data_IF_182354288043
#
_entry.id   IF_182354288043
#
_cell.length_a   1.000
_cell.length_b   1.000
_cell.length_c   1.000
_cell.angle_alpha   90.00
_cell.angle_beta   90.00
_cell.angle_gamma   90.00
#
_symmetry.space_group_name_H-M   'P 1'
#
loop_
_entity.id
_entity.type
_entity.pdbx_description
1 polymer ?
#
# COMPACT_ATOMS: atom_id res chain seq x y z
N UNK A 1 -76.70 30.69 -7.98
CA UNK A 1 -75.61 30.46 -7.82
C UNK A 1 -74.46 29.96 -9.60
N UNK A 2 -74.22 30.69 -10.28
CA UNK A 2 -73.81 29.72 -11.42
C UNK A 2 -72.82 28.79 -11.26
N UNK A 3 -72.44 27.62 -11.08
CA UNK A 3 -71.41 27.00 -11.30
C UNK A 3 -71.07 26.68 -12.60
N UNK A 4 -69.73 27.77 -12.99
CA UNK A 4 -68.56 28.00 -13.65
C UNK A 4 -67.63 26.81 -13.94
N UNK A 5 -67.89 25.55 -14.93
CA UNK A 5 -67.44 24.37 -15.03
C UNK A 5 -65.85 24.66 -15.43
N UNK A 6 -64.90 24.22 -14.76
CA UNK A 6 -63.71 24.97 -15.23
C UNK A 6 -63.01 24.29 -16.84
N UNK A 7 -62.17 25.39 -17.38
CA UNK A 7 -62.27 25.31 -18.55
C UNK A 7 -61.46 23.81 -19.04
N UNK A 8 -61.91 23.26 -20.14
CA UNK A 8 -61.47 21.55 -20.71
C UNK A 8 -59.67 21.67 -20.43
N UNK A 9 -58.87 22.96 -20.77
CA UNK A 9 -57.58 23.00 -20.49
C UNK A 9 -56.84 22.92 -19.32
N UNK A 10 -58.13 23.77 -18.00
CA UNK A 10 -57.13 23.64 -17.00
C UNK A 10 -57.53 21.93 -16.13
N UNK A 11 -58.74 21.44 -16.54
CA UNK A 11 -58.55 19.65 -16.35
C UNK A 11 -57.80 19.10 -16.83
N UNK A 12 -57.19 19.41 -18.01
CA UNK A 12 -56.22 18.36 -18.56
C UNK A 12 -55.25 18.57 -17.86
N UNK A 13 -54.54 19.87 -17.83
CA UNK A 13 -53.40 20.43 -17.07
C UNK A 13 -53.53 20.19 -15.58
N UNK A 14 -54.68 19.81 -14.88
CA UNK A 14 -54.91 19.40 -13.70
C UNK A 14 -54.29 17.80 -13.24
N UNK A 15 -55.40 16.79 -14.49
CA UNK A 15 -54.31 15.66 -14.71
C UNK A 15 -53.12 15.16 -15.16
N UNK A 16 -52.97 16.08 -15.92
CA UNK A 16 -50.99 15.91 -15.93
C UNK A 16 -50.23 16.16 -15.20
N UNK A 17 -50.85 17.71 -13.80
CA UNK A 17 -50.20 17.58 -12.47
C UNK A 17 -50.96 16.21 -11.44
N UNK A 18 -51.26 16.12 -11.14
CA UNK A 18 -51.87 14.70 -10.96
C UNK A 18 -51.02 13.66 -10.86
N UNK A 19 -50.88 13.16 -12.48
CA UNK A 19 -49.71 12.22 -13.14
C UNK A 19 -48.31 12.59 -12.43
N UNK A 20 -48.48 13.47 -12.62
CA UNK A 20 -46.67 14.01 -12.38
C UNK A 20 -46.50 13.94 -10.35
N UNK A 21 -47.28 14.35 -9.81
CA UNK A 21 -47.22 14.17 -8.27
C UNK A 21 -47.23 12.70 -8.15
N UNK A 22 -48.39 11.79 -8.44
CA UNK A 22 -48.50 10.39 -8.58
C UNK A 22 -47.02 9.74 -8.91
N UNK A 23 -46.47 9.80 -10.09
CA UNK A 23 -44.80 9.87 -10.46
C UNK A 23 -43.89 9.76 -9.58
N UNK A 24 -43.23 11.32 -9.19
CA UNK A 24 -42.83 11.54 -7.85
C UNK A 24 -42.75 11.12 -6.86
N UNK A 25 -43.79 10.84 -6.12
CA UNK A 25 -44.53 10.21 -4.95
C UNK A 25 -43.66 8.81 -5.24
N UNK A 26 -43.98 7.95 -6.10
CA UNK A 26 -43.29 6.59 -6.54
C UNK A 26 -42.57 6.79 -6.62
N UNK A 27 -41.10 8.03 -7.16
CA UNK A 27 -39.77 8.11 -7.15
C UNK A 27 -39.04 8.23 -5.70
N UNK A 28 -40.02 8.63 -4.86
CA UNK A 28 -39.52 8.90 -3.61
C UNK A 28 -39.59 7.88 -2.41
N UNK A 29 -40.95 6.93 -3.01
CA UNK A 29 -40.43 5.33 -1.74
C UNK A 29 -39.37 4.75 -2.14
N UNK A 30 -39.57 4.53 -3.75
CA UNK A 30 -38.36 3.50 -4.18
C UNK A 30 -36.71 4.40 -4.12
N UNK A 31 -36.55 5.55 -4.17
CA UNK A 31 -35.14 6.50 -3.12
C UNK A 31 -35.37 5.71 -1.67
N UNK A 32 -36.68 5.76 -0.82
CA UNK A 32 -36.28 5.42 0.24
C UNK A 32 -36.08 4.33 0.75
N UNK A 33 -36.59 3.46 -0.23
CA UNK A 33 -36.34 2.13 0.04
C UNK A 33 -34.97 1.77 -0.22
N UNK A 34 -34.35 2.09 -1.29
CA UNK A 34 -32.68 2.00 -1.71
C UNK A 34 -32.32 2.65 -0.35
N UNK A 35 -32.45 3.74 0.17
CA UNK A 35 -31.63 4.19 0.98
C UNK A 35 -31.43 3.81 2.50
N UNK A 36 -33.10 2.90 2.81
CA UNK A 36 -32.75 1.91 3.90
C UNK A 36 -32.16 0.77 3.61
N UNK A 37 -32.43 0.23 2.41
CA UNK A 37 -31.01 -0.88 1.97
C UNK A 37 -29.68 -0.63 2.15
N UNK A 38 -29.54 0.49 1.91
CA UNK A 38 -27.79 0.96 1.96
C UNK A 38 -27.70 0.99 3.63
N UNK A 39 -28.77 1.91 3.97
CA UNK A 39 -28.20 1.96 5.75
C UNK A 39 -28.05 0.18 6.10
N UNK A 40 -29.01 -0.25 6.25
CA UNK A 40 -28.62 -1.71 6.66
C UNK A 40 -27.96 -2.43 5.96
N UNK A 41 -26.75 -2.55 4.90
CA UNK A 41 -25.74 -2.67 4.73
C UNK A 41 -24.52 -2.20 4.93
N UNK A 42 -24.56 -0.96 5.34
CA UNK A 42 -23.86 -0.39 6.22
C UNK A 42 -23.81 -0.76 7.63
N UNK A 43 -24.99 -0.78 8.25
CA UNK A 43 -24.73 -1.45 9.30
C UNK A 43 -24.22 -2.72 9.48
N UNK A 44 -24.20 -3.39 8.60
CA UNK A 44 -23.61 -5.15 8.62
C UNK A 44 -21.92 -4.90 8.43
N UNK A 45 -22.20 -4.15 7.63
CA UNK A 45 -20.24 -3.88 7.50
C UNK A 45 -19.37 -3.48 8.81
N UNK A 46 -20.11 -2.36 9.54
CA UNK A 46 -19.92 -1.45 10.31
C UNK A 46 -19.80 -2.79 11.43
N UNK A 47 -20.89 -3.94 11.76
CA UNK A 47 -20.66 -5.05 12.65
C UNK A 47 -19.58 -5.98 12.75
N UNK A 48 -19.30 -6.32 11.33
CA UNK A 48 -18.30 -7.19 10.76
C UNK A 48 -16.76 -6.80 11.14
N UNK A 49 -16.80 -5.17 10.64
CA UNK A 49 -15.54 -4.58 10.68
C UNK A 49 -15.32 -4.41 12.06
N UNK A 50 -15.93 -4.36 13.40
CA UNK A 50 -16.00 -4.37 14.97
C UNK A 50 -15.55 -5.81 15.21
N UNK A 51 -16.02 -6.90 14.65
CA UNK A 51 -15.75 -8.21 14.94
C UNK A 51 -14.12 -8.68 14.24
N UNK A 52 -13.80 -8.25 13.61
CA UNK A 52 -12.32 -8.19 12.33
C UNK A 52 -11.53 -7.47 13.70
N UNK A 53 -11.90 -6.44 13.91
CA UNK A 53 -10.62 -5.38 14.88
C UNK A 53 -10.25 -6.30 16.02
N UNK A 54 -11.64 -6.70 16.70
CA UNK A 54 -11.62 -7.61 18.02
C UNK A 54 -10.55 -8.93 17.79
N UNK A 55 -11.06 -9.78 16.44
CA UNK A 55 -10.09 -10.73 16.37
C UNK A 55 -8.49 -10.47 16.08
N UNK A 56 -8.57 -9.51 15.39
CA UNK A 56 -7.17 -8.72 15.11
C UNK A 56 -6.29 -8.34 16.69
N UNK A 57 -6.96 -7.63 17.67
CA UNK A 57 -6.55 -7.08 18.66
C UNK A 57 -6.10 -8.83 19.35
N UNK A 58 -7.29 -9.36 19.32
CA UNK A 58 -6.55 -10.84 20.05
C UNK A 58 -5.72 -12.23 19.84
N UNK A 59 -5.51 -11.79 18.31
CA UNK A 59 -4.48 -12.26 17.88
C UNK A 59 -3.15 -11.54 17.83
N UNK A 60 -3.25 -10.21 17.82
CA UNK A 60 -1.79 -9.41 18.35
C UNK A 60 -1.57 -9.54 19.98
N UNK A 61 -2.48 -9.25 21.11
CA UNK A 61 -2.01 -9.91 21.87
C UNK A 61 -1.74 -11.44 22.67
N UNK A 62 -2.29 -12.05 21.46
CA UNK A 62 -1.64 -13.80 21.77
C UNK A 62 -0.16 -13.77 21.42
N UNK A 63 0.39 -12.96 20.03
CA UNK A 63 1.48 -12.80 19.68
C UNK A 63 2.56 -12.07 20.95
N UNK A 64 1.65 -11.23 21.37
CA UNK A 64 2.35 -10.80 22.33
C UNK A 64 3.26 -11.27 23.52
N UNK A 65 1.77 -12.51 24.25
CA UNK A 65 2.30 -13.17 25.17
C UNK A 65 3.08 -14.57 24.60
N UNK A 66 3.22 -14.55 23.25
CA UNK A 66 4.41 -15.84 22.49
C UNK A 66 5.28 -15.33 22.63
N UNK A 67 5.40 -14.09 22.02
CA UNK A 67 7.00 -13.28 21.95
C UNK A 67 7.60 -12.71 23.51
N UNK A 68 8.13 -13.65 24.44
CA UNK A 68 9.18 -13.66 25.15
C UNK A 68 9.75 -12.16 24.97
N UNK A 69 9.92 -10.95 25.93
CA UNK A 69 10.91 -9.91 26.04
C UNK A 69 12.04 -10.54 26.22
N UNK A 70 12.64 -10.94 25.36
CA UNK A 70 14.43 -11.34 25.56
C UNK A 70 14.81 -10.50 25.42
N UNK A 71 15.20 -9.17 26.12
CA UNK A 71 16.12 -8.04 25.63
C UNK A 71 17.31 -8.84 25.76
N UNK A 72 18.20 -9.80 24.80
CA UNK A 72 19.15 -10.20 24.61
C UNK A 72 20.29 -8.85 25.06
N UNK A 73 21.37 -9.23 26.01
CA UNK A 73 22.27 -8.09 25.92
C UNK A 73 23.31 -7.93 24.70
N UNK A 74 23.66 -7.61 24.63
CA UNK A 74 24.88 -7.45 23.25
C UNK A 74 26.34 -8.01 24.54
N UNK A 75 26.62 -8.94 24.11
CA UNK A 75 27.59 -9.61 24.46
C UNK A 75 28.64 -9.51 23.04
N UNK A 76 29.91 -8.51 23.03
CA UNK A 76 30.53 -8.48 22.00
C UNK A 76 31.82 -9.23 22.40
N UNK A 77 31.90 -10.46 21.31
CA UNK A 77 33.14 -11.09 21.70
C UNK A 77 33.49 -11.62 20.02
N UNK A 78 34.98 -10.93 19.66
CA UNK A 78 35.38 -10.89 18.59
C UNK A 78 36.09 -12.19 18.41
N UNK A 79 36.44 -12.59 16.77
CA UNK A 79 36.75 -13.92 16.70
C UNK A 79 37.92 -14.80 15.85
N UNK A 80 37.94 -15.89 16.26
CA UNK A 80 39.42 -16.28 15.29
C UNK A 80 38.89 -17.78 14.66
N UNK A 81 39.27 -18.15 13.70
CA UNK A 81 39.40 -18.68 12.60
C UNK A 81 39.87 -20.43 12.56
N UNK A 82 39.26 -21.03 12.17
CA UNK A 82 40.30 -22.34 11.52
C UNK A 82 39.62 -23.74 10.92
N UNK A 83 38.74 -23.44 9.82
CA UNK A 83 38.89 -24.21 9.03
C UNK A 83 37.99 -26.07 9.27
N UNK A 84 37.27 -26.19 8.08
CA UNK A 84 36.88 -27.15 7.66
C UNK A 84 36.47 -28.73 7.75
N UNK A 85 35.34 -29.35 7.99
CA UNK A 85 34.78 -30.42 7.11
C UNK A 85 33.84 -30.45 6.58
N UNK A 86 33.69 -31.02 5.34
CA UNK A 86 32.25 -30.18 4.48
C UNK A 86 31.71 -31.95 4.72
N UNK A 87 30.21 -31.65 4.71
CA UNK A 87 28.99 -32.45 4.77
C UNK A 87 27.93 -31.61 4.75
N UNK A 88 26.85 -32.23 3.61
CA UNK A 88 25.80 -31.11 2.49
C UNK A 88 24.74 -30.86 3.53
N UNK A 89 23.89 -29.85 3.30
CA UNK A 89 22.68 -29.14 3.64
C UNK A 89 22.79 -28.74 4.83
N UNK A 90 23.45 -27.34 4.56
CA UNK A 90 22.90 -25.77 5.32
C UNK A 90 21.83 -25.26 4.38
N UNK A 91 21.01 -25.50 4.42
CA UNK A 91 20.07 -24.25 3.81
C UNK A 91 19.53 -23.58 5.16
N UNK A 92 20.51 -22.87 5.33
CA UNK A 92 20.58 -21.60 6.43
C UNK A 92 20.82 -20.25 5.64
N UNK A 93 20.19 -19.47 5.84
CA UNK A 93 19.92 -18.00 5.33
C UNK A 93 21.63 -16.86 5.32
N UNK A 94 22.58 -17.88 5.61
CA UNK A 94 23.42 -17.34 6.85
C UNK A 94 24.16 -16.52 6.42
N UNK A 95 23.62 -15.40 5.38
CA UNK A 95 24.64 -14.03 5.00
C UNK A 95 24.59 -13.11 3.63
N UNK A 96 23.09 -13.67 3.92
CA UNK A 96 22.37 -12.60 2.61
C UNK A 96 21.99 -11.05 3.06
N UNK A 97 23.12 -9.98 2.46
CA UNK A 97 22.69 -8.43 2.50
C UNK A 97 21.61 -8.52 1.35
N UNK A 98 20.52 -8.51 1.94
CA UNK A 98 19.52 -7.57 1.00
C UNK A 98 20.26 -6.77 -0.06
N UNK A 99 19.91 -7.10 -1.58
CA UNK A 99 20.52 -6.47 -2.45
C UNK A 99 19.84 -5.55 -2.67
N UNK A 100 20.00 -4.70 -2.32
CA UNK A 100 18.80 -3.11 -2.17
C UNK A 100 19.77 -2.55 -3.21
N UNK A 101 18.76 -1.64 -4.38
CA UNK A 101 19.41 -1.07 -5.32
C UNK A 101 18.51 0.12 -4.82
N UNK A 102 19.19 1.54 -5.78
CA UNK A 102 18.44 2.94 -5.10
C UNK A 102 18.41 3.32 -6.65
N UNK A 103 17.35 4.25 -6.81
CA UNK A 103 17.90 4.99 -8.44
C UNK A 103 17.00 6.28 -7.62
N UNK A 104 17.72 7.37 -7.77
CA UNK A 104 17.54 8.69 -7.70
C UNK A 104 18.08 9.69 -6.55
N UNK A 105 17.63 10.73 -6.29
CA UNK A 105 17.50 11.59 -5.72
C UNK A 105 19.05 12.37 -5.59
N UNK A 106 19.09 13.11 -5.09
CA UNK A 106 20.65 14.67 -5.04
C UNK A 106 21.54 13.52 -4.53
N UNK A 107 23.15 13.95 -4.84
CA UNK A 107 24.12 12.88 -4.78
C UNK A 107 24.26 13.21 -3.15
N UNK A 108 23.70 14.39 -2.20
CA UNK A 108 24.19 14.63 -1.06
C UNK A 108 22.79 13.93 -0.17
N UNK A 109 22.23 13.31 -0.69
CA UNK A 109 21.17 12.70 -0.34
C UNK A 109 21.26 11.23 -0.23
N UNK A 110 21.97 10.49 -1.59
CA UNK A 110 22.89 9.46 -1.78
C UNK A 110 23.60 8.97 -0.98
N UNK A 111 24.54 10.05 -0.91
CA UNK A 111 25.80 9.88 0.17
C UNK A 111 25.70 9.19 1.48
N UNK A 112 24.31 10.20 2.12
CA UNK A 112 23.40 9.79 3.58
C UNK A 112 22.92 8.38 3.67
N UNK A 113 22.55 8.10 2.64
CA UNK A 113 21.92 6.62 2.17
C UNK A 113 22.96 5.60 2.31
N UNK A 114 24.30 5.83 1.49
CA UNK A 114 25.26 4.88 2.04
C UNK A 114 25.90 5.43 2.82
N UNK A 115 25.81 5.92 3.81
CA UNK A 115 26.82 6.56 5.10
C UNK A 115 25.76 5.53 6.22
N UNK A 116 24.35 5.36 6.07
CA UNK A 116 23.71 4.81 6.96
C UNK A 116 23.70 3.36 6.48
N UNK A 117 23.64 2.85 4.80
CA UNK A 117 23.13 1.59 4.72
C UNK A 117 24.60 1.58 3.72
N UNK A 118 25.83 1.07 4.25
CA UNK A 118 26.94 0.75 3.70
C UNK A 118 26.34 -0.14 2.24
N UNK A 119 25.72 -1.25 2.28
CA UNK A 119 25.41 -2.18 1.58
C UNK A 119 24.68 -2.08 0.19
N UNK A 120 24.29 -0.69 0.15
CA UNK A 120 22.89 -0.82 -1.22
C UNK A 120 23.76 -0.20 -2.02
N UNK A 121 23.21 -0.68 -3.37
CA UNK A 121 24.06 -0.36 -4.63
C UNK A 121 23.10 1.04 -5.23
N UNK A 122 23.96 2.37 -5.15
CA UNK A 122 23.46 3.30 -5.75
C UNK A 122 23.58 3.43 -7.24
N UNK A 123 22.49 4.22 -7.71
CA UNK A 123 22.33 4.23 -9.32
C UNK A 123 22.08 5.66 -9.26
N UNK A 124 22.78 6.18 -10.34
CA UNK A 124 22.41 7.62 -10.21
C UNK A 124 21.26 7.69 -11.51
N UNK A 125 20.50 8.89 -11.93
CA UNK A 125 19.44 9.54 -12.58
C UNK A 125 19.53 9.50 -14.04
N UNK A 126 20.52 8.48 -14.79
CA UNK A 126 20.95 8.43 -15.71
C UNK A 126 19.79 7.53 -16.83
N UNK A 127 19.82 8.04 -17.71
CA UNK A 127 18.64 7.51 -18.90
C UNK A 127 18.98 5.75 -19.01
N UNK A 128 19.77 5.79 -19.00
CA UNK A 128 20.41 4.20 -19.14
C UNK A 128 21.33 3.33 -17.90
N UNK A 129 19.75 2.29 -17.62
CA UNK A 129 20.01 1.58 -16.25
C UNK A 129 21.05 0.31 -17.15
N UNK A 130 22.19 -0.03 -16.17
CA UNK A 130 22.52 -1.36 -16.86
C UNK A 130 21.78 -2.34 -16.27
N UNK A 131 21.55 -3.27 -16.93
CA UNK A 131 20.99 -4.43 -16.93
C UNK A 131 21.83 -5.14 -15.62
N UNK A 132 22.63 -4.91 -15.77
CA UNK A 132 23.92 -6.26 -15.05
C UNK A 132 23.85 -5.67 -14.00
N UNK A 133 23.57 -4.51 -13.23
CA UNK A 133 23.64 -3.50 -12.29
C UNK A 133 22.14 -3.70 -11.32
N UNK A 134 21.24 -3.66 -12.26
CA UNK A 134 19.60 -4.61 -11.29
C UNK A 134 19.66 -5.98 -11.35
N UNK A 135 20.24 -6.74 -11.90
CA UNK A 135 20.33 -7.94 -12.03
C UNK A 135 20.48 -8.34 -10.83
N UNK A 136 19.77 -9.54 -9.63
CA UNK A 136 19.68 -9.82 -8.43
C UNK A 136 19.78 -9.20 -7.51
N UNK A 137 19.22 -7.92 -7.63
CA UNK A 137 18.78 -7.28 -6.33
C UNK A 137 17.53 -7.65 -6.67
N UNK A 138 17.08 -7.52 -5.04
CA UNK A 138 15.95 -8.01 -4.30
C UNK A 138 14.89 -6.96 -4.10
N UNK A 139 15.63 -5.89 -3.69
CA UNK A 139 14.75 -4.72 -3.52
C UNK A 139 15.13 -3.59 -4.07
N UNK A 140 14.16 -3.17 -5.11
CA UNK A 140 14.52 -1.68 -6.14
C UNK A 140 13.58 -0.14 -5.30
N UNK A 141 14.58 0.45 -4.93
CA UNK A 141 13.76 1.86 -4.49
C UNK A 141 14.54 2.63 -5.84
N UNK A 142 13.08 3.66 -6.10
CA UNK A 142 12.92 4.17 -6.88
C UNK A 142 12.58 6.16 -6.25
N UNK A 143 13.39 7.09 -5.82
CA UNK A 143 13.21 8.20 -6.11
C UNK A 143 12.35 9.11 -7.14
N UNK A 144 10.92 9.35 -6.95
CA UNK A 144 10.27 9.72 -8.01
C UNK A 144 10.16 11.11 -8.13
N UNK A 145 10.75 11.79 -7.28
CA UNK A 145 11.11 13.21 -7.41
C UNK A 145 12.60 13.69 -8.05
N UNK A 146 13.01 12.56 -8.21
CA UNK A 146 14.48 12.69 -9.13
C UNK A 146 14.52 11.92 -10.62
N UNK A 147 13.49 11.33 -10.76
CA UNK A 147 13.17 10.10 -11.61
C UNK A 147 11.93 10.52 -12.64
N UNK A 148 12.17 10.12 -13.77
CA UNK A 148 11.11 10.70 -14.57
C UNK A 148 9.95 9.52 -14.59
N UNK A 149 8.94 9.49 -15.32
CA UNK A 149 7.86 8.24 -15.38
C UNK A 149 8.59 7.55 -16.46
N UNK A 150 9.10 7.46 -17.04
CA UNK A 150 9.52 6.90 -17.95
C UNK A 150 10.53 6.11 -17.51
N UNK A 151 11.93 7.14 -17.01
CA UNK A 151 12.57 5.93 -16.55
C UNK A 151 12.22 5.29 -15.40
N UNK A 152 10.89 5.47 -14.64
CA UNK A 152 10.89 4.18 -13.49
C UNK A 152 9.91 3.22 -14.50
N UNK A 153 9.62 3.52 -15.21
CA UNK A 153 9.24 1.99 -16.58
C UNK A 153 9.91 1.02 -16.78
N UNK A 154 11.16 2.19 -17.14
CA UNK A 154 12.45 1.38 -17.87
C UNK A 154 13.01 0.80 -16.85
N UNK A 155 13.14 1.29 -15.42
CA UNK A 155 14.04 0.53 -14.06
C UNK A 155 13.01 -0.86 -13.88
N UNK A 156 11.76 -0.66 -13.56
CA UNK A 156 10.57 -1.65 -13.41
C UNK A 156 10.46 -2.75 -14.70
N UNK A 157 10.75 -2.40 -15.74
CA UNK A 157 11.17 -3.47 -16.81
C UNK A 157 12.48 -4.22 -16.90
N UNK A 158 13.79 -3.57 -16.14
CA UNK A 158 15.12 -4.62 -16.23
C UNK A 158 15.46 -5.32 -14.66
N UNK A 159 14.28 -4.68 -13.83
CA UNK A 159 14.28 -5.67 -12.65
C UNK A 159 13.86 -7.08 -13.11
N UNK A 160 14.67 -8.07 -12.47
CA UNK A 160 13.65 -9.41 -12.59
C UNK A 160 12.44 -9.90 -12.12
N UNK A 161 11.61 -10.74 -12.52
CA UNK A 161 10.25 -10.36 -12.09
C UNK A 161 10.04 -10.96 -10.67
N UNK A 162 10.84 -11.05 -9.72
CA UNK A 162 10.60 -11.24 -8.37
C UNK A 162 11.50 -10.41 -7.45
N UNK A 163 11.93 -9.58 -7.92
CA UNK A 163 11.99 -7.94 -6.94
C UNK A 163 11.20 -6.99 -6.86
N UNK A 164 11.04 -6.78 -5.44
CA UNK A 164 10.06 -5.71 -4.89
C UNK A 164 10.25 -4.08 -5.11
N UNK A 165 9.60 -3.56 -5.63
CA UNK A 165 9.55 -1.92 -6.35
C UNK A 165 9.04 -1.09 -5.46
N UNK A 166 9.94 -0.28 -4.56
CA UNK A 166 9.48 0.94 -3.52
C UNK A 166 9.43 2.10 -4.46
N UNK A 167 8.19 2.36 -4.21
CA UNK A 167 8.60 3.98 -4.52
C UNK A 167 8.24 5.28 -3.65
N UNK A 168 9.32 6.06 -3.56
CA UNK A 168 9.36 6.90 -2.66
C UNK A 168 9.52 8.49 -3.55
N UNK A 169 8.68 9.39 -2.54
CA UNK A 169 8.63 11.05 -3.14
C UNK A 169 9.31 11.82 -2.18
N UNK A 170 10.02 11.33 -1.04
CA UNK A 170 10.60 11.93 -0.15
C UNK A 170 11.85 11.54 0.00
N UNK A 171 12.87 12.88 0.65
CA UNK A 171 14.10 12.52 0.94
C UNK A 171 14.30 12.16 2.54
N UNK A 172 13.77 11.93 2.82
CA UNK A 172 13.46 11.13 4.13
C UNK A 172 13.69 10.01 4.70
N UNK A 173 15.07 10.00 5.05
CA UNK A 173 15.86 8.55 4.94
C UNK A 173 14.79 7.69 6.15
N UNK A 174 14.10 7.92 7.07
CA UNK A 174 13.38 7.33 8.30
C UNK A 174 12.14 6.64 7.57
N UNK A 175 11.50 7.33 6.45
CA UNK A 175 10.44 6.70 5.60
C UNK A 175 11.18 5.58 4.42
N UNK A 176 12.05 5.53 4.43
CA UNK A 176 12.85 4.83 3.84
C UNK A 176 13.23 3.59 4.19
N UNK A 177 13.46 4.06 5.32
CA UNK A 177 14.16 2.69 6.68
C UNK A 177 12.37 2.17 6.96
N UNK A 178 11.02 2.60 7.09
CA UNK A 178 9.85 2.23 7.23
C UNK A 178 9.71 1.49 6.59
N UNK A 179 10.00 1.87 5.20
CA UNK A 179 9.10 1.27 3.82
C UNK A 179 9.63 -0.16 3.65
N UNK A 180 11.08 0.01 4.12
CA UNK A 180 11.92 -1.10 3.91
C UNK A 180 11.70 -2.26 4.48
N UNK A 181 12.04 -2.08 6.43
CA UNK A 181 11.34 -2.55 7.25
C UNK A 181 10.04 -3.40 7.02
N UNK A 182 9.03 -2.21 6.48
CA UNK A 182 7.78 -2.85 6.25
C UNK A 182 7.61 -3.52 4.90
N UNK A 183 8.52 -4.55 3.82
CA UNK A 183 8.74 -5.51 3.13
C UNK A 183 9.39 -6.36 3.37
N UNK A 184 10.03 -6.81 4.79
CA UNK A 184 10.68 -7.30 5.78
C UNK A 184 10.33 -8.49 6.82
N UNK A 185 8.75 -7.90 7.15
CA UNK A 185 7.79 -8.48 8.16
C UNK A 185 6.95 -8.64 7.58
#
# INVERSE_FOLDING_TARGET
>A
MAQTKPPKSALKRLAELETICADLENQLAVLQAERDSYKEKYEDILVENIRLQEKLTEVRERLRKHEPLVEKPVAEEVPTEEEAQAEEDVDCFAGLPLKVAVIGGTEVWQAKVVARHPGFKIIGSNKNFDRDKLAGTDILVINTNAVSHACTQKAKSEVSKGAEVLSISTNNLDILDQKINALLL
#
